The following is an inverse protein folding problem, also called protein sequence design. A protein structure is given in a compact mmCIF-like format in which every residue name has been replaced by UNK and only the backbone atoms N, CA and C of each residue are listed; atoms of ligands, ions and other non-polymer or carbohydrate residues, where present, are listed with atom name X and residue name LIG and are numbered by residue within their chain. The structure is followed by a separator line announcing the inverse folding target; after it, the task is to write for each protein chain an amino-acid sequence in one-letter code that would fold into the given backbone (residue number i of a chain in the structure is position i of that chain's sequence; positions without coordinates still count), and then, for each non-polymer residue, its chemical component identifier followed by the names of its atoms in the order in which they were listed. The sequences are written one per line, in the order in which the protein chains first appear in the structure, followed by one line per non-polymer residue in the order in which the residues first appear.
data_IF_361327833699
#
_entry.id   IF_361327833699
#
_cell.length_a   1.000
_cell.length_b   1.000
_cell.length_c   1.000
_cell.angle_alpha   90.00
_cell.angle_beta   90.00
_cell.angle_gamma   90.00
#
_symmetry.space_group_name_H-M   'P 1'
#
loop_
_entity.id
_entity.type
_entity.pdbx_description
1 polymer ?
#
# COMPACT_ATOMS: atom_id res chain seq x y z
N UNK A 1 63.19 18.11 -31.54
CA UNK A 1 63.73 17.62 -30.40
C UNK A 1 62.97 16.02 -31.17
N UNK A 2 63.66 14.47 -30.24
CA UNK A 2 62.85 13.82 -30.20
C UNK A 2 61.66 12.98 -30.87
N UNK A 3 62.10 11.62 -31.46
CA UNK A 3 62.21 10.65 -32.21
C UNK A 3 60.70 9.90 -31.77
N UNK A 4 59.81 9.02 -32.68
CA UNK A 4 59.44 7.71 -32.69
C UNK A 4 58.36 7.43 -32.50
N UNK A 5 56.81 7.28 -33.05
CA UNK A 5 57.03 5.84 -34.07
C UNK A 5 56.36 4.88 -33.58
N UNK A 6 55.11 4.15 -33.66
CA UNK A 6 55.02 2.89 -33.80
C UNK A 6 53.38 3.03 -34.49
N UNK A 7 52.82 2.00 -34.91
CA UNK A 7 52.99 0.77 -35.70
C UNK A 7 51.76 0.27 -36.28
N UNK A 8 51.35 -0.33 -37.25
CA UNK A 8 49.90 -0.43 -37.82
C UNK A 8 50.60 -2.31 -37.93
N UNK A 9 49.30 -3.22 -37.58
CA UNK A 9 49.35 -4.46 -38.03
C UNK A 9 47.75 -4.84 -38.06
N UNK A 10 47.12 -4.75 -38.54
CA UNK A 10 46.76 -6.31 -39.82
C UNK A 10 46.19 -7.09 -38.86
N UNK A 11 44.67 -7.15 -38.88
CA UNK A 11 44.11 -8.94 -39.43
C UNK A 11 44.35 -9.96 -39.30
N UNK A 12 43.66 -10.59 -38.17
CA UNK A 12 43.45 -12.35 -38.47
C UNK A 12 42.03 -12.62 -38.08
N UNK A 13 41.76 -13.43 -39.09
CA UNK A 13 40.63 -14.12 -39.33
C UNK A 13 40.46 -15.21 -38.37
N UNK A 14 39.68 -15.75 -37.77
CA UNK A 14 39.31 -17.23 -37.35
C UNK A 14 38.20 -17.63 -37.09
N UNK A 15 37.36 -18.40 -38.11
CA UNK A 15 36.15 -19.03 -37.89
C UNK A 15 36.04 -19.96 -36.93
N UNK A 16 34.38 -20.99 -36.41
CA UNK A 16 33.79 -21.29 -35.42
C UNK A 16 34.51 -23.02 -35.28
N UNK A 17 34.70 -23.27 -34.23
CA UNK A 17 34.97 -24.48 -33.88
C UNK A 17 33.76 -25.18 -33.00
N UNK A 18 33.53 -26.30 -33.56
CA UNK A 18 32.38 -27.13 -33.23
C UNK A 18 32.39 -28.10 -32.56
N UNK A 19 31.70 -28.30 -31.63
CA UNK A 19 31.56 -29.56 -30.89
C UNK A 19 30.19 -30.01 -30.73
N UNK A 20 30.28 -31.05 -31.48
CA UNK A 20 29.03 -32.02 -31.19
C UNK A 20 29.64 -33.20 -30.56
N UNK A 21 28.53 -34.22 -29.77
CA UNK A 21 28.55 -35.57 -29.48
C UNK A 21 28.54 -36.05 -27.98
N UNK A 22 27.35 -35.92 -27.46
CA UNK A 22 27.01 -36.76 -26.30
C UNK A 22 25.51 -37.03 -25.83
N UNK A 23 25.38 -38.53 -26.67
CA UNK A 23 23.62 -38.96 -27.02
C UNK A 23 24.17 -39.63 -25.33
N UNK A 24 22.42 -40.23 -24.79
CA UNK A 24 21.59 -40.59 -24.05
C UNK A 24 21.89 -42.14 -23.87
N UNK A 25 21.84 -42.20 -22.35
CA UNK A 25 21.57 -43.96 -21.71
C UNK A 25 20.90 -43.01 -20.12
N UNK A 26 19.98 -43.51 -20.16
CA UNK A 26 19.10 -44.09 -18.64
C UNK A 26 17.55 -43.58 -19.04
N UNK A 27 17.40 -44.13 -19.65
CA UNK A 27 15.73 -44.22 -19.88
C UNK A 27 14.97 -45.32 -19.85
N UNK A 28 15.28 -46.19 -18.83
CA UNK A 28 15.06 -47.50 -18.47
C UNK A 28 15.29 -47.81 -16.45
N UNK A 29 14.00 -48.57 -16.06
CA UNK A 29 14.37 -48.70 -14.59
C UNK A 29 13.83 -47.54 -13.53
N UNK A 30 12.78 -47.10 -14.12
CA UNK A 30 11.36 -46.98 -12.98
C UNK A 30 10.32 -47.34 -12.88
N UNK A 31 9.67 -47.95 -13.71
CA UNK A 31 8.78 -48.64 -14.37
C UNK A 31 8.69 -50.16 -14.09
N UNK A 32 8.14 -50.92 -12.78
CA UNK A 32 7.93 -51.95 -12.11
C UNK A 32 8.06 -52.59 -11.45
N UNK A 33 7.30 -51.68 -9.93
CA UNK A 33 7.14 -52.14 -8.77
C UNK A 33 5.94 -51.26 -8.65
N UNK A 34 5.14 -51.88 -7.76
CA UNK A 34 3.78 -51.58 -7.56
C UNK A 34 2.58 -50.72 -8.29
N UNK A 35 2.08 -52.00 -9.46
CA UNK A 35 0.64 -52.08 -9.77
C UNK A 35 -0.06 -53.58 -9.10
N UNK A 36 -0.29 -53.87 -7.95
CA UNK A 36 -0.76 -54.92 -7.36
C UNK A 36 -0.84 -54.56 -5.81
N UNK A 37 -2.14 -53.95 -5.58
CA UNK A 37 -3.38 -54.80 -5.06
C UNK A 37 -4.10 -53.57 -5.06
N UNK A 38 -5.24 -53.88 -6.13
CA UNK A 38 -6.96 -54.38 -5.55
C UNK A 38 -7.78 -53.77 -4.64
N UNK A 39 -8.42 -52.85 -4.88
CA UNK A 39 -9.95 -53.19 -5.04
C UNK A 39 -10.25 -53.01 -3.64
N UNK A 40 -11.52 -52.38 -2.72
CA UNK A 40 -12.54 -52.61 -2.12
C UNK A 40 -13.21 -51.40 -1.71
N UNK A 41 -14.44 -51.25 -2.63
CA UNK A 41 -15.52 -50.32 -2.45
C UNK A 41 -16.39 -50.92 -1.18
N UNK A 42 -17.24 -50.46 -0.31
CA UNK A 42 -18.00 -50.17 -0.01
C UNK A 42 -18.38 -49.17 1.22
N UNK A 43 -19.67 -48.42 1.10
CA UNK A 43 -20.95 -47.79 1.21
C UNK A 43 -21.00 -47.41 2.65
N UNK A 44 -21.77 -46.17 3.13
CA UNK A 44 -21.78 -46.14 3.96
C UNK A 44 -23.37 -46.32 4.33
N UNK A 45 -23.59 -46.81 5.65
CA UNK A 45 -25.20 -46.09 6.03
C UNK A 45 -25.46 -45.55 7.16
N UNK A 46 -25.88 -44.51 7.77
CA UNK A 46 -26.06 -43.84 8.52
C UNK A 46 -27.98 -44.08 9.44
N UNK A 47 -27.23 -44.11 10.19
CA UNK A 47 -29.06 -43.89 11.00
C UNK A 47 -28.98 -44.57 12.45
N UNK A 48 -29.31 -43.81 13.69
CA UNK A 48 -30.21 -43.93 14.83
C UNK A 48 -30.30 -42.63 15.33
N UNK A 49 -31.49 -42.04 15.32
CA UNK A 49 -31.76 -41.01 16.30
C UNK A 49 -32.41 -41.58 17.57
N UNK A 50 -32.52 -40.42 19.17
CA UNK A 50 -33.85 -40.59 20.06
C UNK A 50 -33.42 -39.46 20.51
N UNK A 51 -32.84 -38.16 21.12
CA UNK A 51 -34.17 -37.70 21.56
C UNK A 51 -34.16 -38.08 23.11
N UNK A 52 -33.92 -36.84 24.33
CA UNK A 52 -34.65 -36.18 25.05
C UNK A 52 -34.35 -35.24 25.86
N UNK A 53 -35.75 -34.27 26.08
CA UNK A 53 -35.64 -33.24 26.60
C UNK A 53 -34.92 -32.58 28.13
N UNK A 54 -35.16 -31.38 28.51
CA UNK A 54 -35.80 -31.03 29.16
C UNK A 54 -35.81 -30.94 30.90
N UNK A 55 -35.33 -29.78 31.49
CA UNK A 55 -35.55 -29.19 32.93
C UNK A 55 -34.47 -29.64 33.82
N UNK A 56 -33.94 -28.76 35.10
CA UNK A 56 -34.72 -28.13 35.70
C UNK A 56 -33.40 -27.03 36.20
N UNK A 57 -33.78 -25.68 36.14
CA UNK A 57 -34.20 -24.89 36.83
C UNK A 57 -34.06 -24.58 38.15
N UNK A 58 -33.41 -23.44 39.24
CA UNK A 58 -34.00 -22.70 39.47
C UNK A 58 -33.53 -23.04 41.53
N UNK A 59 -32.90 -22.12 42.14
CA UNK A 59 -33.16 -21.60 43.25
C UNK A 59 -31.59 -20.27 43.40
N UNK A 60 -31.95 -19.33 43.57
CA UNK A 60 -32.53 -18.25 44.92
C UNK A 60 -31.67 -17.96 45.72
N UNK A 61 -31.68 -17.00 46.22
CA UNK A 61 -31.29 -16.09 47.38
C UNK A 61 -31.99 -16.47 48.67
N UNK A 62 -31.75 -15.80 49.98
CA UNK A 62 -31.77 -14.64 50.83
C UNK A 62 -30.44 -14.74 51.75
N UNK A 63 -30.26 -13.22 52.26
CA UNK A 63 -30.56 -12.35 52.87
C UNK A 63 -29.97 -10.93 52.94
N UNK A 64 -30.16 -9.72 53.34
CA UNK A 64 -29.50 -8.51 53.35
C UNK A 64 -29.11 -8.47 55.07
N UNK A 65 -27.62 -7.29 54.59
CA UNK A 65 -27.95 -6.26 55.77
C UNK A 65 -27.35 -4.77 55.41
N UNK A 66 -28.06 -3.55 54.97
CA UNK A 66 -27.23 -2.43 55.19
C UNK A 66 -27.28 -1.79 56.47
N UNK A 67 -26.33 -0.92 57.33
CA UNK A 67 -26.88 0.31 57.63
C UNK A 67 -26.36 1.77 56.96
N UNK A 68 -27.41 2.75 56.91
CA UNK A 68 -27.08 3.96 56.71
C UNK A 68 -26.33 5.18 56.88
N UNK A 69 -25.89 5.88 55.76
CA UNK A 69 -25.79 7.07 55.45
C UNK A 69 -25.60 7.80 57.19
N UNK A 70 -24.78 8.91 56.75
CA UNK A 70 -24.17 10.27 57.28
C UNK A 70 -23.79 11.04 56.22
N UNK A 71 -24.31 12.25 56.20
CA UNK A 71 -24.33 13.65 55.30
C UNK A 71 -23.30 14.41 55.62
N UNK A 72 -22.27 14.99 54.81
CA UNK A 72 -21.41 16.01 55.04
C UNK A 72 -21.55 16.79 53.54
N UNK A 73 -21.71 18.33 53.67
CA UNK A 73 -21.89 19.02 53.02
C UNK A 73 -20.17 19.55 51.79
N UNK A 74 -20.85 19.69 50.61
CA UNK A 74 -19.09 20.57 50.11
C UNK A 74 -19.24 22.14 50.02
N UNK A 75 -18.28 22.55 50.84
CA UNK A 75 -18.06 24.09 50.80
C UNK A 75 -17.38 24.71 49.22
N UNK A 76 -18.22 25.14 48.74
CA UNK A 76 -17.77 26.80 48.37
C UNK A 76 -16.43 26.75 46.70
N UNK A 77 -17.46 27.24 45.62
CA UNK A 77 -16.69 28.15 44.72
C UNK A 77 -15.74 28.99 44.95
N UNK A 78 -14.95 27.92 44.15
CA UNK A 78 -13.69 29.04 43.55
C UNK A 78 -14.22 29.28 42.00
N UNK A 79 -14.09 30.32 42.05
CA UNK A 79 -14.06 31.22 40.73
C UNK A 79 -13.18 30.80 39.63
N UNK A 80 -14.05 30.68 38.33
CA UNK A 80 -13.33 30.89 37.40
C UNK A 80 -13.04 32.32 36.63
N UNK A 81 -11.79 32.77 36.36
CA UNK A 81 -11.60 33.98 36.01
C UNK A 81 -12.29 34.02 34.61
N UNK A 82 -13.38 34.46 34.38
CA UNK A 82 -14.35 35.05 33.05
C UNK A 82 -12.89 35.61 32.10
N UNK A 83 -13.06 35.09 31.14
CA UNK A 83 -12.15 35.36 29.86
C UNK A 83 -12.99 36.41 29.31
N UNK A 84 -13.08 37.83 29.92
CA UNK A 84 -14.04 39.17 28.97
C UNK A 84 -13.56 38.76 27.86
N UNK A 85 -15.35 39.22 27.02
CA UNK A 85 -14.95 38.70 25.54
C UNK A 85 -14.89 40.70 25.13
N UNK A 86 -14.36 40.71 24.53
CA UNK A 86 -13.75 42.08 23.28
C UNK A 86 -13.42 41.15 22.52
N UNK A 87 -14.28 42.48 21.30
CA UNK A 87 -14.68 42.01 19.58
C UNK A 87 -13.77 41.99 18.95
N UNK A 88 -13.62 41.22 18.39
CA UNK A 88 -12.14 41.08 17.17
C UNK A 88 -12.87 40.92 16.33
N UNK A 89 -12.82 42.10 15.18
CA UNK A 89 -13.27 41.71 14.01
C UNK A 89 -13.31 40.51 13.37
N UNK A 90 -14.34 39.93 12.39
CA UNK A 90 -14.71 39.07 11.73
C UNK A 90 -13.60 38.92 10.32
N UNK A 91 -12.56 38.89 10.31
CA UNK A 91 -12.08 38.62 9.26
C UNK A 91 -12.30 37.11 8.87
N UNK A 92 -12.52 37.30 7.32
CA UNK A 92 -13.13 36.14 6.68
C UNK A 92 -11.95 35.22 6.59
N UNK A 93 -12.11 34.02 7.56
CA UNK A 93 -11.10 33.13 7.48
C UNK A 93 -10.80 32.37 5.62
N UNK A 94 -10.11 33.11 5.03
CA UNK A 94 -10.15 32.18 4.02
C UNK A 94 -9.09 30.92 4.19
N UNK A 95 -10.28 30.09 3.29
CA UNK A 95 -9.49 28.49 3.73
C UNK A 95 -8.09 28.14 3.05
N UNK A 96 -7.41 27.09 3.86
CA UNK A 96 -5.99 26.90 3.32
C UNK A 96 -5.33 26.60 2.27
N UNK A 97 -6.26 26.91 1.50
CA UNK A 97 -5.87 26.71 -0.08
C UNK A 97 -5.89 28.29 -0.50
N UNK A 98 -7.01 29.23 -0.24
CA UNK A 98 -6.55 30.31 -0.68
C UNK A 98 -5.38 30.75 0.17
N UNK A 99 -4.94 30.22 0.95
CA UNK A 99 -3.65 30.76 1.71
C UNK A 99 -2.30 30.12 0.28
N UNK A 100 -2.81 29.44 -0.65
CA UNK A 100 -1.76 29.23 -1.82
C UNK A 100 -1.90 30.36 -2.83
N UNK A 101 -2.60 31.33 -2.97
CA UNK A 101 -3.28 32.25 -3.67
C UNK A 101 -1.62 33.39 -3.71
N UNK A 102 -0.65 33.99 -4.46
CA UNK A 102 -0.01 34.98 -4.69
C UNK A 102 1.24 34.58 -4.38
N UNK A 103 1.60 32.74 -3.66
CA UNK A 103 3.07 32.05 -3.49
C UNK A 103 3.29 31.37 -4.72
N UNK A 104 4.07 31.23 -5.25
CA UNK A 104 4.91 30.30 -6.73
C UNK A 104 5.78 29.70 -5.79
N UNK A 105 5.28 28.48 -5.51
CA UNK A 105 5.84 26.85 -5.01
C UNK A 105 6.85 26.61 -6.63
N UNK A 106 8.52 26.00 -6.27
CA UNK A 106 8.79 25.46 -7.17
C UNK A 106 9.32 23.84 -7.13
N UNK A 107 8.98 23.28 -6.06
CA UNK A 107 8.67 21.90 -5.63
C UNK A 107 8.31 20.93 -6.13
N UNK A 108 8.80 19.39 -6.35
CA UNK A 108 8.30 18.55 -6.99
C UNK A 108 7.47 17.69 -6.19
N UNK A 109 5.88 17.26 -6.61
CA UNK A 109 5.30 16.73 -5.63
C UNK A 109 4.29 15.28 -6.46
N UNK A 110 4.98 14.10 -6.06
CA UNK A 110 3.95 12.96 -6.70
C UNK A 110 3.09 12.84 -5.70
N UNK A 111 1.88 11.97 -6.03
CA UNK A 111 0.88 11.86 -5.26
C UNK A 111 0.54 10.63 -5.66
N UNK A 112 0.18 9.64 -5.33
CA UNK A 112 -0.29 8.34 -5.06
C UNK A 112 -1.51 7.79 -4.91
N UNK A 113 -2.42 7.35 -5.00
CA UNK A 113 -3.80 6.68 -4.89
C UNK A 113 -3.76 5.65 -4.66
N UNK A 114 -3.72 5.15 -3.11
CA UNK A 114 -3.95 3.55 -2.80
C UNK A 114 -5.47 3.60 -3.27
N UNK A 115 -5.41 2.08 -2.85
CA UNK A 115 -6.89 1.58 -2.14
C UNK A 115 -8.05 1.57 -3.37
N UNK A 116 -7.39 1.89 -5.14
CA UNK A 116 -8.15 1.58 -6.08
C UNK A 116 -8.77 -0.03 -6.42
N UNK A 117 -10.12 -0.48 -6.59
CA UNK A 117 -10.41 -1.63 -6.92
C UNK A 117 -11.72 -1.56 -5.55
N UNK A 118 -11.73 -1.08 -4.28
CA UNK A 118 -13.17 -1.31 -4.03
C UNK A 118 -14.12 -0.04 -4.39
N UNK A 119 -13.70 0.58 -4.82
CA UNK A 119 -14.90 1.40 -5.33
C UNK A 119 -14.82 2.37 -7.36
N UNK A 120 -15.11 2.16 -7.84
CA UNK A 120 -14.99 2.31 -9.31
C UNK A 120 -14.84 4.82 -9.45
N UNK A 121 -15.87 5.03 -8.43
CA UNK A 121 -16.35 6.57 -8.56
C UNK A 121 -15.36 7.01 -8.24
N UNK A 122 -14.75 7.27 -7.41
CA UNK A 122 -13.86 7.89 -6.65
C UNK A 122 -12.67 7.47 -8.07
N UNK A 123 -12.14 6.55 -8.22
CA UNK A 123 -11.31 6.23 -9.54
C UNK A 123 -11.23 7.14 -10.31
N UNK A 124 -12.55 7.19 -11.17
CA UNK A 124 -12.72 7.78 -12.23
C UNK A 124 -12.97 9.35 -12.03
N UNK A 125 -13.16 10.22 -11.21
CA UNK A 125 -12.94 11.12 -10.32
C UNK A 125 -11.93 11.34 -10.56
N UNK A 126 -11.05 11.02 -9.77
CA UNK A 126 -9.80 11.58 -9.67
C UNK A 126 -8.65 11.02 -10.79
N UNK A 127 -8.71 10.06 -11.28
CA UNK A 127 -8.33 10.08 -12.91
C UNK A 127 -8.52 10.70 -14.17
N UNK A 128 -9.80 11.80 -14.06
CA UNK A 128 -10.43 12.90 -14.82
C UNK A 128 -9.66 14.02 -14.40
N UNK A 129 -8.78 14.51 -13.28
CA UNK A 129 -8.35 15.45 -12.87
C UNK A 129 -6.85 15.66 -13.73
N UNK A 130 -6.69 16.94 -13.83
CA UNK A 130 -5.38 16.99 -14.93
C UNK A 130 -4.04 17.05 -13.97
N UNK A 131 -4.12 15.83 -13.65
CA UNK A 131 -3.04 15.68 -12.52
C UNK A 131 -2.09 14.68 -12.79
N UNK A 132 -0.95 14.14 -12.89
CA UNK A 132 -0.20 13.19 -13.11
C UNK A 132 0.22 12.09 -11.55
N UNK A 133 -1.33 11.58 -11.49
CA UNK A 133 -1.11 11.07 -10.14
C UNK A 133 -0.93 9.27 -10.40
N UNK A 134 -0.28 8.88 -9.80
CA UNK A 134 -0.15 7.37 -9.92
C UNK A 134 -1.07 6.74 -9.18
N UNK A 135 -1.47 5.90 -9.35
CA UNK A 135 -2.65 4.74 -8.64
C UNK A 135 -1.86 3.59 -8.46
N UNK A 136 -2.45 2.93 -7.03
CA UNK A 136 -2.18 1.35 -6.58
C UNK A 136 -3.52 0.60 -6.47
N UNK A 137 -3.55 -0.40 -7.02
CA UNK A 137 -4.86 -1.30 -7.16
C UNK A 137 -4.98 -2.57 -6.24
N UNK A 138 -5.60 -2.34 -5.53
CA UNK A 138 -6.03 -3.70 -4.58
C UNK A 138 -6.08 -4.70 -5.93
N UNK A 139 -5.45 -6.08 -5.31
CA UNK A 139 -5.18 -6.91 -6.42
C UNK A 139 -6.83 -7.71 -5.87
N UNK A 140 -7.14 -8.73 -6.74
CA UNK A 140 -8.83 -9.79 -6.41
C UNK A 140 -9.64 -9.27 -5.61
N UNK A 141 -10.40 -7.47 -6.09
CA UNK A 141 -11.18 -7.32 -5.34
C UNK A 141 -12.00 -7.30 -7.08
N UNK A 142 -13.79 -7.11 -6.98
CA UNK A 142 -14.52 -7.24 -8.28
C UNK A 142 -14.11 -5.91 -9.03
N UNK A 143 -13.54 -5.12 -8.65
CA UNK A 143 -13.48 -3.87 -9.18
C UNK A 143 -11.95 -3.85 -9.42
N UNK A 144 -11.20 -4.46 -9.22
CA UNK A 144 -9.26 -4.17 -9.42
C UNK A 144 -9.26 -4.68 -11.15
N UNK A 145 -10.07 -5.28 -11.85
CA UNK A 145 -9.52 -5.48 -13.56
C UNK A 145 -10.32 -4.20 -13.87
N UNK A 146 -11.24 -3.80 -13.52
CA UNK A 146 -11.92 -2.37 -14.40
C UNK A 146 -11.43 -0.84 -13.65
N UNK A 147 -10.63 -1.01 -12.38
CA UNK A 147 -10.15 -0.01 -11.91
C UNK A 147 -8.18 0.26 -12.63
N UNK A 148 -8.00 -0.57 -12.66
CA UNK A 148 -6.93 -1.13 -13.49
C UNK A 148 -7.01 -0.51 -14.92
N UNK A 149 -7.95 -1.35 -15.79
CA UNK A 149 -8.48 -0.58 -17.46
C UNK A 149 -8.44 0.91 -17.28
N UNK A 150 -9.46 1.70 -16.24
CA UNK A 150 -9.45 3.33 -16.09
C UNK A 150 -8.06 3.86 -15.65
N UNK A 151 -7.46 3.65 -15.38
CA UNK A 151 -5.84 4.13 -14.66
C UNK A 151 -5.14 4.15 -15.93
N UNK A 152 -5.16 3.05 -16.50
CA UNK A 152 -4.00 3.07 -17.67
C UNK A 152 -4.80 3.94 -19.13
N UNK A 153 -5.58 3.38 -19.42
CA UNK A 153 -6.64 3.99 -20.36
C UNK A 153 -6.58 5.68 -20.25
N UNK A 154 -6.56 6.10 -19.20
CA UNK A 154 -6.17 8.06 -18.56
C UNK A 154 -4.40 8.03 -18.69
N UNK A 155 -3.62 6.94 -19.17
CA UNK A 155 -2.27 7.25 -19.47
C UNK A 155 -1.55 7.29 -18.25
N UNK A 156 -2.21 7.05 -17.01
CA UNK A 156 -1.42 6.91 -15.41
C UNK A 156 -0.74 6.24 -15.50
N UNK A 157 0.45 5.74 -14.38
CA UNK A 157 1.33 4.80 -13.93
C UNK A 157 -0.10 4.15 -12.90
N UNK A 158 -0.11 3.00 -12.93
CA UNK A 158 -0.78 1.34 -12.26
C UNK A 158 0.22 0.75 -11.57
N UNK A 159 0.25 0.58 -10.20
CA UNK A 159 0.70 0.09 -9.45
C UNK A 159 -0.28 -1.50 -8.60
N UNK A 160 0.15 -2.25 -8.24
CA UNK A 160 0.02 -2.86 -7.96
C UNK A 160 -0.23 -2.74 -5.70
N UNK A 161 -1.28 -2.55 -5.36
CA UNK A 161 -1.25 -2.51 -3.65
C UNK A 161 -1.64 -3.62 -2.99
N UNK A 162 -0.17 -4.23 -2.61
CA UNK A 162 -0.10 -5.32 -2.37
C UNK A 162 -0.21 -5.16 -0.90
N UNK A 163 -1.36 -6.46 -0.29
CA UNK A 163 -1.91 -6.68 0.99
C UNK A 163 -0.79 -7.23 2.22
N UNK A 164 -0.52 -6.40 2.86
CA UNK A 164 0.63 -6.90 4.06
C UNK A 164 0.38 -7.02 5.64
N UNK A 165 0.83 -7.99 6.28
CA UNK A 165 0.39 -8.13 8.14
C UNK A 165 0.46 -6.24 8.59
N UNK A 166 -0.36 -6.07 9.30
CA UNK A 166 -0.40 -4.53 10.02
C UNK A 166 0.12 -5.21 11.88
N UNK A 167 0.66 -4.48 12.22
CA UNK A 167 1.20 -4.81 13.89
C UNK A 167 -0.64 -4.74 14.36
N UNK A 168 -1.29 -4.83 14.00
CA UNK A 168 -2.60 -5.33 14.98
C UNK A 168 -3.33 -6.34 14.84
N UNK A 169 -2.30 -7.51 13.69
CA UNK A 169 -2.40 -8.40 13.79
C UNK A 169 -3.67 -8.92 12.84
N UNK A 170 -4.49 -8.11 11.89
CA UNK A 170 -5.01 -8.57 10.91
C UNK A 170 -5.19 -7.85 9.71
N UNK A 171 -5.03 -8.45 8.87
CA UNK A 171 -5.44 -7.73 7.61
C UNK A 171 -6.64 -7.49 6.70
N UNK A 172 -6.94 -6.41 6.73
CA UNK A 172 -8.43 -5.68 6.18
C UNK A 172 -8.75 -7.09 4.43
N UNK A 173 -7.13 -7.13 4.30
CA UNK A 173 -7.86 -8.50 3.33
C UNK A 173 -7.24 -9.69 3.11
N UNK A 174 -8.18 -10.59 2.79
CA UNK A 174 -8.08 -12.01 3.16
C UNK A 174 -6.78 -12.68 2.81
N UNK A 175 -6.36 -12.27 2.08
CA UNK A 175 -4.72 -13.16 1.91
C UNK A 175 -3.56 -11.49 1.98
N UNK A 176 -2.27 -11.98 2.27
CA UNK A 176 -1.46 -11.00 2.88
C UNK A 176 -0.03 -11.88 3.29
N UNK A 177 0.67 -10.97 2.50
CA UNK A 177 2.31 -11.10 2.95
C UNK A 177 2.43 -11.33 4.40
N UNK A 178 2.76 -11.70 5.16
CA UNK A 178 2.38 -11.91 6.67
C UNK A 178 3.86 -12.44 7.43
N UNK A 179 4.65 -11.86 8.27
CA UNK A 179 5.62 -12.31 9.13
C UNK A 179 5.29 -14.21 9.59
N UNK A 180 6.51 -14.87 9.31
CA UNK A 180 6.24 -16.44 9.73
C UNK A 180 5.82 -17.16 8.14
N UNK A 181 5.78 -16.70 7.51
CA UNK A 181 5.45 -17.24 5.92
C UNK A 181 6.41 -17.65 5.74
N UNK A 182 6.73 -18.73 5.01
CA UNK A 182 8.28 -18.95 4.33
C UNK A 182 8.26 -18.08 3.22
N UNK A 183 9.79 -18.08 2.57
CA UNK A 183 9.92 -17.22 1.49
C UNK A 183 9.09 -17.60 0.64
N UNK A 184 8.57 -19.08 -0.24
CA UNK A 184 8.48 -19.63 -1.28
C UNK A 184 6.57 -18.90 -1.17
N UNK A 185 5.98 -18.91 -0.15
CA UNK A 185 4.76 -18.48 0.05
C UNK A 185 4.46 -17.01 0.30
N UNK A 186 5.55 -16.71 0.60
CA UNK A 186 5.58 -14.73 -0.01
C UNK A 186 5.68 -14.96 -1.52
N UNK A 187 6.94 -15.25 -1.92
CA UNK A 187 7.27 -15.13 -3.13
C UNK A 187 5.59 -15.74 -4.36
N UNK A 188 5.11 -16.41 -3.92
CA UNK A 188 3.88 -17.30 -4.74
C UNK A 188 2.64 -16.20 -4.93
N UNK A 189 2.62 -15.29 -3.61
CA UNK A 189 1.61 -14.68 -3.28
C UNK A 189 1.87 -13.86 -4.08
N UNK A 190 2.90 -13.17 -3.88
CA UNK A 190 3.42 -11.94 -4.37
C UNK A 190 3.11 -11.94 -5.89
N UNK A 191 3.83 -12.68 -6.34
CA UNK A 191 3.36 -13.68 -8.00
C UNK A 191 2.32 -13.42 -8.85
N UNK A 192 1.14 -14.03 -7.88
CA UNK A 192 -0.02 -14.16 -8.00
C UNK A 192 -0.89 -12.79 -8.25
N UNK A 193 -0.32 -12.02 -7.20
CA UNK A 193 -0.86 -10.82 -6.69
C UNK A 193 -0.37 -9.53 -8.01
N UNK A 194 0.77 -9.76 -8.84
CA UNK A 194 1.37 -9.37 -9.75
C UNK A 194 0.90 -9.48 -11.05
N UNK A 195 0.35 -11.04 -11.24
CA UNK A 195 -0.43 -11.52 -12.61
C UNK A 195 -1.66 -11.29 -12.14
N UNK A 196 -2.36 -10.82 -11.72
CA UNK A 196 -4.00 -10.33 -11.57
C UNK A 196 -3.51 -9.21 -11.75
N UNK A 197 -2.72 -7.91 -12.24
CA UNK A 197 -2.88 -6.61 -12.38
C UNK A 197 -1.71 -6.59 -13.72
N UNK A 198 -2.30 -7.26 -14.75
CA UNK A 198 -1.58 -7.27 -15.67
C UNK A 198 -1.21 -5.94 -16.55
N UNK A 199 0.45 -5.23 -16.60
CA UNK A 199 1.39 -4.19 -17.32
C UNK A 199 0.99 -2.91 -15.80
N UNK A 200 1.13 -3.29 -14.78
CA UNK A 200 1.28 -2.55 -13.92
C UNK A 200 2.98 -2.17 -13.55
N UNK A 201 3.01 -1.03 -13.41
CA UNK A 201 4.75 -0.91 -13.50
C UNK A 201 5.43 -0.51 -11.95
N UNK A 202 4.69 -0.88 -11.12
CA UNK A 202 5.11 -0.86 -9.80
C UNK A 202 4.52 -1.61 -8.76
N UNK A 203 5.01 -1.47 -7.33
CA UNK A 203 4.52 -2.24 -6.07
C UNK A 203 4.09 -0.88 -5.33
N UNK A 204 3.39 -1.11 -4.43
CA UNK A 204 3.63 -0.12 -2.60
C UNK A 204 2.47 -1.33 -1.73
N UNK A 205 2.95 -1.15 -0.49
CA UNK A 205 2.06 -2.47 0.17
C UNK A 205 0.93 -1.46 0.68
N UNK A 206 -0.06 -2.28 1.07
CA UNK A 206 -1.18 -1.85 1.64
C UNK A 206 -0.79 -2.47 3.23
N UNK A 207 -1.68 -1.76 4.22
CA UNK A 207 -1.09 -1.72 5.34
C UNK A 207 0.62 -2.29 5.75
N UNK A 208 0.71 -3.01 6.40
CA UNK A 208 2.06 -3.98 6.36
C UNK A 208 3.14 -3.48 7.17
N UNK A 209 2.61 -2.79 8.20
CA UNK A 209 3.38 -2.48 9.37
C UNK A 209 4.33 -2.87 9.94
N UNK A 210 3.87 -4.01 10.00
CA UNK A 210 4.60 -5.97 10.84
C UNK A 210 5.52 -6.04 9.44
N UNK A 211 5.09 -6.02 8.43
CA UNK A 211 5.50 -7.51 7.74
C UNK A 211 6.81 -6.29 6.63
N UNK A 212 6.37 -4.75 6.71
CA UNK A 212 7.70 -4.70 6.35
C UNK A 212 8.65 -3.63 7.02
N UNK A 213 8.65 -3.98 8.28
CA UNK A 213 9.35 -4.06 9.80
C UNK A 213 10.47 -5.39 9.43
N UNK A 214 9.65 -6.68 9.43
CA UNK A 214 10.56 -7.51 9.19
C UNK A 214 11.62 -7.64 8.21
N UNK A 215 12.45 -7.45 8.06
CA UNK A 215 13.48 -7.78 6.98
C UNK A 215 13.75 -9.27 5.96
N UNK A 216 13.23 -10.58 6.68
CA UNK A 216 13.28 -11.63 5.85
C UNK A 216 11.77 -11.29 5.36
N UNK A 217 10.79 -11.20 5.42
CA UNK A 217 9.28 -10.85 4.85
C UNK A 217 9.50 -10.07 3.82
N UNK A 218 9.68 -8.62 3.97
CA UNK A 218 9.58 -7.78 2.84
C UNK A 218 10.71 -8.47 1.91
N UNK A 219 12.04 -8.71 2.27
CA UNK A 219 12.87 -9.10 1.26
C UNK A 219 12.50 -10.17 -0.03
N UNK A 220 11.41 -11.26 0.38
CA UNK A 220 11.11 -12.38 -0.17
C UNK A 220 10.13 -11.78 -0.87
N UNK A 221 9.30 -10.58 -0.49
CA UNK A 221 8.72 -9.98 -1.44
C UNK A 221 9.10 -9.29 -2.54
N UNK A 222 10.10 -8.31 -2.04
CA UNK A 222 10.87 -7.72 -3.09
C UNK A 222 11.57 -8.49 -3.90
N UNK A 223 12.15 -9.05 -3.94
CA UNK A 223 12.57 -10.33 -4.80
C UNK A 223 11.48 -10.94 -5.86
N UNK A 224 10.26 -11.02 -5.59
CA UNK A 224 10.02 -10.94 -7.06
C UNK A 224 9.67 -10.09 -7.27
N UNK A 225 9.38 -8.69 -7.08
CA UNK A 225 8.89 -7.33 -7.02
C UNK A 225 10.19 -6.91 -8.45
N UNK A 226 11.64 -6.99 -7.78
CA UNK A 226 12.88 -6.54 -8.67
C UNK A 226 12.93 -7.67 -9.76
N UNK A 227 12.44 -9.05 -9.55
CA UNK A 227 12.36 -10.00 -10.55
C UNK A 227 11.82 -9.83 -11.63
N UNK A 228 10.78 -9.04 -11.93
CA UNK A 228 9.53 -8.81 -12.71
C UNK A 228 9.85 -7.26 -13.21
N UNK A 229 10.86 -6.75 -12.55
CA UNK A 229 11.34 -5.49 -13.23
C UNK A 229 10.43 -4.34 -12.73
N UNK A 230 9.62 -4.69 -11.58
CA UNK A 230 9.03 -3.13 -11.17
C UNK A 230 9.38 -2.73 -9.68
N UNK A 231 9.02 -1.08 -9.82
CA UNK A 231 9.59 -0.65 -8.54
C UNK A 231 8.83 -0.78 -7.55
N UNK A 232 9.36 -0.34 -6.50
CA UNK A 232 8.59 -0.37 -5.42
C UNK A 232 8.29 1.04 -4.32
N UNK A 233 7.57 1.37 -3.72
CA UNK A 233 7.25 2.74 -2.50
C UNK A 233 7.20 2.17 -1.29
N UNK A 234 7.63 2.45 -0.78
CA UNK A 234 7.10 2.24 1.02
C UNK A 234 6.74 2.92 1.41
N UNK A 235 5.23 2.48 1.80
CA UNK A 235 3.76 3.68 2.07
C UNK A 235 4.08 4.16 3.28
N UNK A 236 4.90 3.37 3.92
CA UNK A 236 5.46 4.11 5.60
C UNK A 236 4.54 3.84 6.69
N UNK A 237 3.71 2.79 6.39
CA UNK A 237 2.60 2.50 7.90
C UNK A 237 3.22 2.37 8.83
N UNK A 238 4.29 2.68 9.33
CA UNK A 238 5.23 2.78 10.39
C UNK A 238 6.57 2.66 10.64
N UNK A 239 7.04 3.62 11.16
CA UNK A 239 8.38 4.32 11.68
C UNK A 239 9.73 3.26 11.30
N UNK A 240 9.76 2.10 11.62
CA UNK A 240 10.22 0.95 11.55
C UNK A 240 10.85 0.51 10.78
N UNK A 241 9.83 0.63 9.60
CA UNK A 241 9.68 -0.14 8.44
C UNK A 241 11.28 -0.08 7.57
N UNK A 242 11.69 -1.36 7.26
CA UNK A 242 13.17 -1.59 6.57
C UNK A 242 12.75 -1.78 4.82
N UNK A 243 11.25 -1.53 4.60
CA UNK A 243 11.61 -1.77 2.96
C UNK A 243 12.10 -0.88 1.86
N UNK A 244 11.97 0.55 1.86
CA UNK A 244 12.83 1.77 1.29
C UNK A 244 14.25 1.13 1.37
N UNK A 245 14.62 0.74 2.40
CA UNK A 245 16.29 0.22 2.80
C UNK A 245 16.63 -0.84 1.71
N UNK A 246 16.36 -1.97 1.82
CA UNK A 246 16.21 -3.49 1.11
C UNK A 246 15.84 -3.15 -0.49
N UNK A 247 15.04 -2.47 -0.56
CA UNK A 247 14.99 -2.34 -2.09
C UNK A 247 16.04 -1.46 -2.51
N UNK A 248 16.10 -0.73 -1.83
CA UNK A 248 17.38 0.47 -2.81
C UNK A 248 18.93 -0.87 -2.48
N UNK A 249 19.02 -1.55 -1.32
CA UNK A 249 19.91 -2.47 -1.30
C UNK A 249 20.07 -3.70 -2.47
N UNK A 250 18.49 -3.87 -2.84
CA UNK A 250 18.42 -5.06 -3.97
C UNK A 250 18.81 -4.28 -5.54
N UNK A 251 18.96 -3.15 -5.23
CA UNK A 251 18.73 -2.23 -6.58
C UNK A 251 17.33 -2.13 -7.05
N UNK A 252 16.32 -2.26 -6.52
CA UNK A 252 15.01 -1.38 -7.16
C UNK A 252 14.85 -0.12 -6.76
N UNK A 253 14.22 0.26 -8.12
CA UNK A 253 13.81 2.05 -8.23
C UNK A 253 12.94 2.11 -6.88
N UNK A 254 13.49 3.19 -5.85
CA UNK A 254 12.48 2.77 -4.50
C UNK A 254 12.37 4.46 -4.14
N UNK A 255 11.33 4.39 -3.36
CA UNK A 255 10.82 5.91 -2.28
C UNK A 255 10.04 5.88 -1.38
N UNK A 256 9.65 6.67 -0.21
CA UNK A 256 8.56 6.26 0.71
C UNK A 256 8.27 7.11 0.78
N UNK A 257 6.50 7.03 1.03
CA UNK A 257 5.66 8.24 1.58
C UNK A 257 6.00 9.02 2.47
N UNK A 258 5.65 10.87 2.20
CA UNK A 258 6.20 11.10 3.60
C UNK A 258 4.92 11.68 4.02
N UNK A 259 3.51 11.55 3.91
CA UNK A 259 2.57 12.26 4.66
C UNK A 259 1.52 11.43 4.10
N UNK A 260 0.38 11.01 4.53
CA UNK A 260 -0.85 10.23 4.16
C UNK A 260 -1.74 11.89 3.89
N UNK A 261 -2.39 12.28 3.06
CA UNK A 261 -3.37 13.38 3.00
C UNK A 261 -4.98 13.46 3.40
N UNK A 262 -5.28 12.12 3.82
CA UNK A 262 -6.39 11.71 4.11
C UNK A 262 -7.25 10.39 5.72
N UNK A 263 -5.83 10.65 6.63
CA UNK A 263 -6.38 10.03 8.06
C UNK A 263 -7.65 10.58 8.54
N UNK A 264 -8.54 11.63 7.96
CA UNK A 264 -9.18 12.04 8.37
C UNK A 264 -10.07 12.35 7.30
N UNK A 265 -11.68 12.01 7.14
CA UNK A 265 -12.60 11.73 6.38
C UNK A 265 -13.22 12.92 5.73
N UNK A 266 -13.08 14.28 6.37
CA UNK A 266 -13.45 15.48 6.36
C UNK A 266 -12.55 16.40 5.11
N UNK A 267 -13.54 16.71 4.12
CA UNK A 267 -12.66 17.09 3.47
C UNK A 267 -12.35 18.48 3.14
N UNK A 268 -12.13 19.07 4.57
CA UNK A 268 -11.44 20.65 4.60
C UNK A 268 -10.15 20.23 5.21
N UNK A 269 -10.07 19.00 6.38
CA UNK A 269 -8.51 18.81 6.57
C UNK A 269 -7.99 18.44 5.70
N UNK A 270 -8.55 17.57 3.97
CA UNK A 270 -7.83 16.75 3.50
C UNK A 270 -7.07 18.27 2.59
N UNK A 271 -8.16 19.09 2.56
CA UNK A 271 -7.48 20.57 1.52
C UNK A 271 -6.48 20.64 2.40
N UNK A 272 -6.41 21.06 3.40
CA UNK A 272 -5.17 21.24 4.62
C UNK A 272 -3.92 20.31 4.36
N UNK A 273 -4.23 19.28 4.40
CA UNK A 273 -2.89 18.66 4.04
C UNK A 273 -2.78 18.75 2.70
N UNK A 274 -3.50 19.02 1.68
CA UNK A 274 -2.87 19.14 0.24
C UNK A 274 -2.03 20.15 0.57
N UNK A 275 -2.89 21.48 1.00
CA UNK A 275 -2.05 22.80 0.92
C UNK A 275 -0.55 22.25 1.52
N UNK A 276 -0.22 21.66 3.03
CA UNK A 276 0.94 21.44 3.84
C UNK A 276 1.82 20.52 2.78
N UNK A 277 1.08 19.42 2.19
CA UNK A 277 2.06 18.91 1.21
C UNK A 277 2.72 19.97 0.13
N UNK A 278 2.22 20.65 -0.79
CA UNK A 278 2.82 21.58 -1.73
C UNK A 278 3.81 22.35 -0.59
N UNK A 279 3.38 22.85 0.64
CA UNK A 279 4.90 23.88 0.90
C UNK A 279 5.51 22.61 1.19
N UNK A 280 5.34 21.66 1.70
CA UNK A 280 6.43 21.02 2.33
C UNK A 280 7.50 20.32 0.95
N UNK A 281 6.87 20.54 -0.32
CA UNK A 281 7.13 19.69 -0.99
C UNK A 281 8.47 20.73 -2.06
N UNK A 282 7.73 22.33 -1.72
CA UNK A 282 8.64 23.21 -2.20
C UNK A 282 9.90 23.39 -1.20
N UNK A 283 9.40 23.56 0.23
CA UNK A 283 10.72 23.31 0.93
C UNK A 283 12.00 22.09 0.93
N UNK A 284 11.75 21.11 0.88
CA UNK A 284 12.50 20.26 0.72
C UNK A 284 12.99 19.59 -0.77
N UNK A 285 12.34 20.16 -1.93
CA UNK A 285 12.54 20.43 -3.08
C UNK A 285 11.55 19.28 -3.65
N UNK A 286 11.53 17.90 -3.50
CA UNK A 286 10.45 16.88 -3.95
C UNK A 286 9.93 16.30 -2.56
N UNK A 287 8.42 15.76 -3.27
CA UNK A 287 8.15 14.65 -1.79
C UNK A 287 7.18 13.85 -2.50
N UNK A 288 7.01 12.26 -2.18
CA UNK A 288 5.93 11.26 -2.23
C UNK A 288 4.92 11.74 -0.87
N UNK A 289 3.75 11.92 -1.38
CA UNK A 289 2.51 11.70 -0.41
C UNK A 289 1.78 10.21 -1.17
N UNK A 290 0.79 10.06 -0.17
CA UNK A 290 -0.23 9.12 -0.58
C UNK A 290 -1.75 9.62 0.30
N UNK A 291 -3.11 9.59 -0.85
CA UNK A 291 -4.24 9.30 -0.12
C UNK A 291 -4.61 8.03 -0.93
N UNK A 292 -6.24 8.08 -0.60
CA UNK A 292 -7.04 6.99 -0.84
C UNK A 292 -7.96 7.10 -2.02
N UNK A 293 -8.36 6.30 -2.73
CA UNK A 293 -9.44 6.41 -3.29
C UNK A 293 -10.80 6.27 -3.28
N UNK A 294 -11.04 7.57 -2.34
CA UNK A 294 -12.28 7.82 -1.11
C UNK A 294 -13.03 8.80 -1.76
N UNK A 295 -14.63 8.62 -1.51
CA UNK A 295 -15.65 9.86 -1.62
C UNK A 295 -14.75 11.34 -1.69
N UNK A 296 -15.16 11.34 -0.38
CA UNK A 296 -14.26 12.96 0.19
C UNK A 296 -12.66 13.03 -0.49
N UNK A 297 -11.65 12.25 -0.50
CA UNK A 297 -10.74 12.55 -1.04
C UNK A 297 -10.69 13.15 -2.31
N UNK A 298 -11.51 12.73 -3.24
CA UNK A 298 -11.88 12.58 -4.53
C UNK A 298 -12.66 14.39 -4.61
N UNK A 299 -13.53 14.57 -3.97
CA UNK A 299 -14.49 15.53 -3.70
C UNK A 299 -13.52 16.85 -3.45
N UNK A 300 -11.99 16.12 -2.43
CA UNK A 300 -11.29 17.30 -1.48
C UNK A 300 -10.28 17.79 -2.80
N UNK A 301 -9.96 16.73 -4.07
CA UNK A 301 -8.73 16.87 -5.21
C UNK A 301 -9.47 17.84 -6.23
N UNK A 302 -10.92 17.86 -5.74
CA UNK A 302 -12.09 18.42 -7.04
C UNK A 302 -12.13 19.79 -6.60
N UNK A 303 -12.21 19.89 -5.65
CA UNK A 303 -12.63 21.20 -4.78
C UNK A 303 -10.85 21.91 -5.05
N UNK A 304 -9.86 21.18 -4.92
CA UNK A 304 -8.19 22.42 -5.17
C UNK A 304 -7.95 22.26 -6.15
N UNK A 305 -8.55 21.61 -7.47
CA UNK A 305 -8.07 21.22 -8.72
C UNK A 305 -7.46 22.98 -9.11
N UNK A 306 -7.99 24.52 -8.78
CA UNK A 306 -7.53 25.43 -9.46
C UNK A 306 -6.86 26.01 -8.86
N UNK A 307 -6.80 25.68 -7.39
CA UNK A 307 -5.53 26.65 -6.17
C UNK A 307 -4.37 25.67 -6.77
N UNK A 308 -4.63 24.29 -6.97
CA UNK A 308 -3.54 23.53 -7.12
C UNK A 308 -2.69 23.74 -8.12
N UNK A 309 -3.46 24.04 -9.85
CA UNK A 309 -2.63 24.73 -10.88
C UNK A 309 -2.69 26.03 -10.56
N UNK A 310 -2.17 26.49 -9.82
CA UNK A 310 -2.05 27.96 -9.93
C UNK A 310 -0.92 28.38 -8.44
N UNK A 311 -0.36 27.37 -7.89
CA UNK A 311 0.05 27.38 -7.06
C UNK A 311 1.95 27.27 -7.26
N UNK A 312 2.13 27.09 -8.66
CA UNK A 312 3.10 26.48 -9.28
C UNK A 312 3.84 25.41 -8.57
N UNK A 313 3.55 24.50 -8.07
CA UNK A 313 4.12 23.58 -7.48
C UNK A 313 3.87 22.69 -8.88
N UNK A 314 5.02 21.80 -8.81
CA UNK A 314 5.49 20.82 -10.15
C UNK A 314 5.08 19.31 -9.63
N UNK A 315 3.46 19.05 -9.71
CA UNK A 315 2.92 17.32 -10.17
C UNK A 315 3.63 16.86 -10.71
N UNK A 316 3.90 15.51 -10.09
CA UNK A 316 5.17 14.60 -11.73
C UNK A 316 4.26 13.09 -11.17
N UNK A 317 4.38 12.49 -11.97
CA UNK A 317 4.14 10.96 -11.55
C UNK A 317 5.10 10.02 -10.48
N UNK A 318 4.82 9.33 -9.42
CA UNK A 318 6.06 8.95 -8.69
C UNK A 318 7.70 8.56 -9.10
N UNK A 319 6.89 8.19 -10.36
CA UNK A 319 8.43 7.49 -11.07
C UNK A 319 9.27 8.82 -11.08
N UNK A 320 9.12 10.10 -11.43
CA UNK A 320 10.09 11.16 -11.45
C UNK A 320 10.85 11.04 -9.92
N UNK A 321 10.41 10.66 -9.03
CA UNK A 321 10.89 11.11 -7.89
C UNK A 321 11.50 9.36 -7.27
N UNK A 322 11.97 8.65 -8.50
CA UNK A 322 12.10 7.32 -7.25
C UNK A 322 13.72 7.25 -7.34
N UNK A 323 14.55 6.34 -6.75
CA UNK A 323 16.30 6.65 -6.67
C UNK A 323 16.71 4.84 -6.32
#
# INVERSE_FOLDING_TARGET
MKKRATRRSQRGKRGPFRWLLGLAVCAVLVGMVYAATGRGTETVPGSAAKTITDTVKKNLHPSEKTPETKTEKPPAKKTEPQQKASPSSATREEGPLAALSGQKYHGKLAVIIDDCGYALDPVRTLTSLPFPFSYAVIPFKPNSSEALSIIKGSGHIAMLHLPMEPVSGGSSETRAVRVGMTAEQIQNYTREAIDSLPGIQGVNNHQGSKATSDGPTIRAALKVIGGDGLFFVDSRTISTSVAEKIARQEGILTGHNSMFLDNSSDIAAIQERIAEAIKDADRYGAMIVICHARPNTAEAWRRSEAAVKTSGITLVPVTDLLQ
#
